data_IF_652848461394
#
_entry.id   IF_652848461394
#
_cell.length_a   1.000
_cell.length_b   1.000
_cell.length_c   1.000
_cell.angle_alpha   90.00
_cell.angle_beta   90.00
_cell.angle_gamma   90.00
#
_symmetry.space_group_name_H-M   'P 1'
#
loop_
_entity.id
_entity.type
_entity.pdbx_description
1 polymer ?
#
# COMPACT_ATOMS: atom_id res chain seq x y z
N UNK A 1 -9.85 17.25 -8.40
CA UNK A 1 -11.27 17.36 -7.94
C UNK A 1 -11.32 15.80 -7.57
N UNK A 2 -11.99 15.95 -6.26
CA UNK A 2 -12.28 14.56 -5.99
C UNK A 2 -14.17 14.04 -7.03
N UNK A 3 -14.11 12.76 -7.32
CA UNK A 3 -15.15 11.88 -8.22
C UNK A 3 -15.90 12.03 -6.51
N UNK A 4 -17.62 11.98 -6.89
CA UNK A 4 -18.48 11.20 -5.95
C UNK A 4 -18.23 9.38 -5.62
N UNK A 5 -18.90 9.53 -4.55
CA UNK A 5 -18.34 7.75 -4.21
C UNK A 5 -16.85 7.56 -3.75
N UNK A 6 -16.71 6.81 -2.68
CA UNK A 6 -15.56 6.03 -1.99
C UNK A 6 -16.15 4.67 -1.97
N UNK A 7 -15.06 3.88 -2.17
CA UNK A 7 -15.39 2.29 -1.62
C UNK A 7 -14.61 2.38 -0.08
N UNK A 8 -15.23 2.02 1.23
CA UNK A 8 -14.65 1.81 1.87
C UNK A 8 -15.21 0.21 2.75
N UNK A 9 -14.14 -0.16 3.25
CA UNK A 9 -13.67 -1.89 4.33
C UNK A 9 -13.20 -1.75 5.06
N UNK A 10 -13.84 -1.66 6.28
CA UNK A 10 -13.11 -2.24 7.69
C UNK A 10 -12.74 -3.72 7.62
N UNK A 11 -11.17 -3.56 8.12
CA UNK A 11 -9.96 -4.53 8.03
C UNK A 11 -10.32 -5.28 9.32
N UNK A 12 -10.67 -6.35 9.57
CA UNK A 12 -10.76 -7.06 11.12
C UNK A 12 -9.87 -8.56 10.93
N UNK A 13 -9.65 -9.04 10.35
CA UNK A 13 -8.08 -10.20 9.74
C UNK A 13 -6.90 -9.64 9.13
N UNK A 14 -6.01 -10.27 10.00
CA UNK A 14 -4.26 -10.30 8.69
C UNK A 14 -4.81 -10.47 7.62
N UNK A 15 -5.74 -11.82 7.21
CA UNK A 15 -5.49 -11.85 6.09
C UNK A 15 -6.47 -11.25 4.86
N UNK A 16 -7.84 -10.46 5.61
CA UNK A 16 -8.09 -9.15 5.26
C UNK A 16 -7.19 -8.25 4.57
N UNK A 17 -6.15 -7.88 5.73
CA UNK A 17 -5.09 -6.51 5.70
C UNK A 17 -3.82 -7.20 4.42
N UNK A 18 -3.69 -8.29 4.80
CA UNK A 18 -2.53 -9.00 3.41
C UNK A 18 -3.44 -8.94 1.80
N UNK A 19 -4.11 -9.08 1.57
CA UNK A 19 -5.13 -9.18 0.66
C UNK A 19 -5.05 -7.44 0.04
N UNK A 20 -5.83 -6.76 0.81
CA UNK A 20 -6.15 -5.78 0.46
C UNK A 20 -4.25 -4.69 0.39
N UNK A 21 -3.55 -4.83 1.06
CA UNK A 21 -2.12 -4.24 0.65
C UNK A 21 -1.37 -5.02 -0.48
N UNK A 22 -1.55 -6.20 -0.60
CA UNK A 22 -0.97 -6.51 -1.90
C UNK A 22 -2.30 -6.10 -3.03
N UNK A 23 -3.62 -6.04 -3.07
CA UNK A 23 -3.87 -5.61 -4.00
C UNK A 23 -3.74 -4.05 -3.85
N UNK A 24 -3.46 -3.42 -3.18
CA UNK A 24 -2.73 -1.77 -3.10
C UNK A 24 -1.57 -1.56 -4.56
N UNK A 25 -0.38 -2.50 -3.57
CA UNK A 25 1.15 -2.38 -4.14
C UNK A 25 1.23 -3.07 -5.83
N UNK A 26 0.47 -4.19 -6.04
CA UNK A 26 0.38 -4.64 -7.47
C UNK A 26 -0.64 -3.73 -8.16
N UNK A 27 -1.04 -2.86 -7.80
CA UNK A 27 -2.40 -1.93 -8.63
C UNK A 27 -1.60 -0.90 -9.66
N UNK A 28 -0.28 -0.70 -9.70
CA UNK A 28 0.76 0.19 -10.99
C UNK A 28 1.01 -1.07 -11.70
N UNK A 29 1.08 -2.27 -11.35
CA UNK A 29 1.37 -3.40 -12.61
C UNK A 29 0.21 -3.92 -13.04
N UNK A 30 -0.91 -4.01 -12.32
CA UNK A 30 -1.99 -4.62 -13.59
C UNK A 30 -2.74 -3.18 -13.75
N UNK A 31 -1.78 -1.93 -13.98
CA UNK A 31 -2.09 -1.42 -14.45
C UNK A 31 -1.27 -0.84 -15.73
N UNK A 32 -0.30 -1.61 -16.03
CA UNK A 32 0.55 -1.63 -16.95
C UNK A 32 1.85 -0.69 -16.69
N UNK A 33 1.46 0.58 -15.75
CA UNK A 33 2.82 1.04 -15.45
C UNK A 33 3.78 1.16 -15.39
N UNK A 34 4.17 -0.08 -14.29
CA UNK A 34 5.57 -0.24 -14.06
C UNK A 34 5.57 -2.37 -14.30
N UNK A 35 6.48 -2.68 -14.38
CA UNK A 35 7.11 -4.05 -14.19
C UNK A 35 6.82 -5.16 -12.84
N UNK A 36 6.94 -4.40 -11.97
CA UNK A 36 7.04 -4.35 -10.42
C UNK A 36 6.71 -3.84 -9.42
N UNK A 37 5.69 -3.87 -8.35
CA UNK A 37 5.38 -3.46 -7.25
C UNK A 37 6.38 -1.85 -6.29
N UNK A 38 7.60 -2.46 -6.63
CA UNK A 38 8.95 -2.14 -5.50
C UNK A 38 9.36 -0.83 -6.37
N UNK A 39 9.31 -0.98 -7.86
CA UNK A 39 9.85 0.49 -8.50
C UNK A 39 8.83 1.64 -8.81
N UNK A 40 7.77 1.62 -8.56
CA UNK A 40 6.94 2.54 -8.35
C UNK A 40 6.85 3.54 -7.43
N UNK A 41 7.24 5.11 -7.54
CA UNK A 41 7.88 5.88 -7.01
C UNK A 41 6.68 6.60 -5.77
N UNK A 42 5.55 6.00 -6.33
CA UNK A 42 4.54 6.53 -5.17
C UNK A 42 4.24 5.41 -4.67
N UNK A 43 4.76 4.11 -4.55
CA UNK A 43 4.60 2.77 -3.51
C UNK A 43 5.07 2.86 -1.45
N UNK A 44 4.10 2.48 -1.22
CA UNK A 44 5.06 1.75 0.33
C UNK A 44 5.64 0.59 -0.12
N UNK A 45 5.54 -0.26 -1.49
CA UNK A 45 6.01 -1.65 -1.34
C UNK A 45 7.47 -1.95 -1.45
N UNK A 46 8.69 -1.17 -1.59
CA UNK A 46 9.43 -1.17 -1.37
C UNK A 46 9.74 -1.14 0.05
N UNK A 47 9.34 -0.43 0.77
CA UNK A 47 9.72 -0.29 2.22
C UNK A 47 9.38 -1.91 3.44
N UNK A 48 7.94 -2.31 2.80
CA UNK A 48 7.68 -3.37 3.35
C UNK A 48 8.38 -4.50 2.40
N UNK A 49 8.38 -4.61 1.40
CA UNK A 49 9.44 -6.12 0.65
C UNK A 49 10.68 -6.22 0.68
N UNK A 50 11.35 -5.01 1.01
CA UNK A 50 12.88 -4.89 0.58
C UNK A 50 13.53 -3.77 2.03
N UNK A 51 12.55 -3.74 2.60
CA UNK A 51 13.07 -1.90 3.49
C UNK A 51 14.08 -1.04 2.84
N UNK A 52 13.15 -0.94 1.25
CA UNK A 52 13.32 0.32 0.33
C UNK A 52 13.05 1.62 0.79
N UNK A 53 13.73 2.83 1.47
CA UNK A 53 12.87 3.61 1.92
C UNK A 53 12.09 4.19 0.37
N UNK A 54 11.01 4.92 0.58
CA UNK A 54 10.27 5.58 -0.26
C UNK A 54 10.63 7.15 -0.21
N UNK A 55 9.34 8.22 -0.99
CA UNK A 55 9.74 9.46 -1.16
C UNK A 55 9.32 10.00 0.38
N UNK A 56 8.66 9.19 1.06
CA UNK A 56 8.04 9.30 2.07
C UNK A 56 8.63 8.65 3.71
N UNK A 57 8.77 8.60 4.93
CA UNK A 57 9.25 8.03 5.85
C UNK A 57 7.60 7.20 6.06
N UNK A 58 8.07 6.06 6.49
CA UNK A 58 6.49 5.37 7.27
C UNK A 58 6.93 4.92 8.42
N UNK A 59 5.40 5.42 9.15
CA UNK A 59 5.03 5.25 10.65
C UNK A 59 4.99 3.70 10.89
N UNK A 60 5.73 2.46 11.28
CA UNK A 60 5.18 1.49 11.64
C UNK A 60 5.20 0.89 13.27
N UNK A 61 5.42 1.73 14.55
CA UNK A 61 5.57 1.73 15.56
C UNK A 61 4.28 1.52 16.41
N UNK A 62 3.28 2.22 15.85
CA UNK A 62 2.19 1.61 16.04
C UNK A 62 1.78 1.82 17.75
N UNK A 63 2.41 2.97 17.83
CA UNK A 63 2.29 3.81 19.05
C UNK A 63 1.22 3.54 19.39
N UNK A 64 0.03 4.80 18.83
CA UNK A 64 -1.40 4.94 19.41
C UNK A 64 -2.43 3.91 19.63
N UNK A 65 -1.39 2.64 19.38
CA UNK A 65 -3.10 1.76 20.27
C UNK A 65 -2.50 0.98 21.73
N UNK A 66 -1.55 2.32 22.25
CA UNK A 66 -1.74 1.53 23.59
C UNK A 66 -2.00 2.96 24.13
#
# INVERSE_FOLDING_TARGET
MWKPRFDDLIIYTEEQFRVKLNYIHYNPVRGGLVDSPIVWPYTSAGDWMENKPGLLPIDKNFEWLN
#
